data_IF_260437654867
#
_entry.id   IF_260437654867
#
_cell.length_a   1.000
_cell.length_b   1.000
_cell.length_c   1.000
_cell.angle_alpha   90.00
_cell.angle_beta   90.00
_cell.angle_gamma   90.00
#
_symmetry.space_group_name_H-M   'P 1'
#
loop_
_entity.id
_entity.type
_entity.pdbx_description
1 polymer ?
#
# COMPACT_ATOMS: atom_id res chain seq x y z
N UNK A 1 -28.59 13.79 2.77
CA UNK A 1 -29.00 15.07 2.96
C UNK A 1 -28.51 16.58 2.44
N UNK A 2 -29.50 17.45 2.57
CA UNK A 2 -28.72 18.87 2.15
C UNK A 2 -27.53 19.14 3.01
N UNK A 3 -27.01 18.87 4.15
CA UNK A 3 -26.12 19.32 5.17
C UNK A 3 -25.00 18.24 4.16
N UNK A 4 -24.73 17.33 3.87
CA UNK A 4 -23.64 16.35 3.52
C UNK A 4 -23.14 17.52 2.04
N UNK A 5 -23.92 17.93 1.44
CA UNK A 5 -23.63 18.53 0.12
C UNK A 5 -23.06 19.79 0.43
N UNK A 6 -23.49 20.43 1.51
CA UNK A 6 -22.70 21.66 2.07
C UNK A 6 -21.00 21.50 2.69
N UNK A 7 -21.15 20.39 3.23
CA UNK A 7 -20.32 19.66 3.90
C UNK A 7 -18.53 19.40 2.57
N UNK A 8 -19.17 18.52 1.36
CA UNK A 8 -18.40 18.09 0.72
C UNK A 8 -18.08 19.46 -0.24
N UNK A 9 -19.15 20.72 -0.40
CA UNK A 9 -18.50 21.83 -0.97
C UNK A 9 -17.55 22.68 -0.02
N UNK A 10 -17.77 22.50 0.83
CA UNK A 10 -17.01 23.58 1.85
C UNK A 10 -15.28 22.61 1.83
N UNK A 11 -15.15 21.29 1.80
CA UNK A 11 -14.14 20.98 1.86
C UNK A 11 -13.41 21.33 0.66
N UNK A 12 -14.05 21.27 -0.53
CA UNK A 12 -13.35 21.23 -2.26
C UNK A 12 -13.26 22.64 -2.49
N UNK A 13 -14.03 23.75 -1.69
CA UNK A 13 -13.52 24.98 -1.80
C UNK A 13 -11.98 24.84 -1.18
N UNK A 14 -12.34 25.22 0.44
CA UNK A 14 -11.11 24.64 1.17
C UNK A 14 -9.25 23.73 0.42
N UNK A 15 -9.89 22.84 0.01
CA UNK A 15 -9.04 21.82 -1.02
C UNK A 15 -8.19 22.77 -2.01
N UNK A 16 -8.91 23.40 -2.90
CA UNK A 16 -8.44 24.27 -4.03
C UNK A 16 -7.77 25.58 -3.44
N UNK A 17 -8.03 26.37 -2.74
CA UNK A 17 -7.57 27.15 -1.91
C UNK A 17 -6.33 27.08 -1.48
N UNK A 18 -5.67 26.06 -0.56
CA UNK A 18 -4.70 25.39 -0.15
C UNK A 18 -3.58 24.79 -1.04
N UNK A 19 -4.10 23.80 -2.37
CA UNK A 19 -3.43 23.12 -3.12
C UNK A 19 -3.14 23.97 -4.17
N UNK A 20 -3.94 25.37 -4.75
CA UNK A 20 -3.95 25.95 -6.25
C UNK A 20 -3.84 24.90 -6.74
N UNK A 21 -4.31 23.46 -7.09
CA UNK A 21 -4.61 22.29 -8.17
C UNK A 21 -5.89 21.83 -7.62
N UNK A 22 -6.74 22.32 -9.20
CA UNK A 22 -7.75 22.04 -9.10
C UNK A 22 -7.88 20.71 -9.24
N UNK A 23 -7.68 20.00 -10.19
CA UNK A 23 -7.39 18.01 -10.14
C UNK A 23 -7.20 17.68 -8.70
N UNK A 24 -6.35 17.57 -8.10
CA UNK A 24 -6.27 16.93 -6.51
C UNK A 24 -7.01 17.62 -5.50
N UNK A 25 -7.19 18.55 -5.64
CA UNK A 25 -8.73 19.12 -4.87
C UNK A 25 -9.65 18.20 -4.75
N UNK A 26 -10.57 17.90 -5.99
CA UNK A 26 -11.90 17.23 -6.49
C UNK A 26 -11.64 16.26 -6.45
N UNK A 27 -9.89 15.30 -6.35
CA UNK A 27 -10.05 14.09 -6.25
C UNK A 27 -10.01 14.10 -4.49
N UNK A 28 -9.63 14.52 -3.29
CA UNK A 28 -9.45 14.76 -2.17
C UNK A 28 -10.86 14.93 -1.94
N UNK A 29 -11.65 15.67 -2.49
CA UNK A 29 -13.15 16.64 -2.07
C UNK A 29 -14.06 14.70 -2.07
N UNK A 30 -13.70 14.22 -3.15
CA UNK A 30 -14.44 13.03 -3.54
C UNK A 30 -14.47 11.72 -2.57
N UNK A 31 -12.97 11.68 -2.49
CA UNK A 31 -12.22 10.89 -1.02
C UNK A 31 -13.27 11.01 0.77
N UNK A 32 -13.38 12.17 0.52
CA UNK A 32 -13.89 12.65 2.09
C UNK A 32 -15.10 12.57 1.82
N UNK A 33 -16.11 12.30 0.64
CA UNK A 33 -17.38 12.24 0.90
C UNK A 33 -17.84 10.55 0.81
N UNK A 34 -16.89 10.12 0.41
CA UNK A 34 -16.86 8.68 0.15
C UNK A 34 -16.55 8.15 1.77
N UNK A 35 -15.56 8.22 2.20
CA UNK A 35 -14.78 8.36 4.17
C UNK A 35 -16.19 8.60 4.74
N UNK A 36 -16.93 9.69 4.87
CA UNK A 36 -17.70 10.30 5.79
C UNK A 36 -18.81 10.38 5.65
N UNK A 37 -19.35 10.10 4.48
CA UNK A 37 -20.79 10.16 3.83
C UNK A 37 -21.30 8.89 3.03
N UNK A 38 -20.79 7.40 3.28
CA UNK A 38 -20.68 6.12 2.79
C UNK A 38 -21.38 4.99 3.27
N UNK A 39 -21.75 5.67 4.95
CA UNK A 39 -22.57 4.56 6.24
C UNK A 39 -23.34 4.01 5.81
N UNK A 40 -24.03 3.31 5.00
CA UNK A 40 -24.57 2.21 4.83
C UNK A 40 -24.35 0.92 5.46
N UNK A 41 -24.40 0.43 6.91
CA UNK A 41 -23.81 -0.77 7.67
C UNK A 41 -24.65 -1.78 7.12
N UNK A 42 -25.09 -2.59 5.80
CA UNK A 42 -25.94 -3.87 5.64
C UNK A 42 -24.65 -5.06 5.69
N UNK A 43 -24.98 -5.71 6.12
CA UNK A 43 -24.50 -7.61 6.47
C UNK A 43 -24.44 -8.20 5.48
N UNK A 44 -23.88 -8.14 4.03
CA UNK A 44 -24.25 -9.17 2.93
C UNK A 44 -24.72 -10.47 3.79
N UNK A 45 -25.88 -10.64 3.01
CA UNK A 45 -26.18 -12.28 3.29
C UNK A 45 -25.65 -13.68 2.57
N UNK A 46 -24.91 -14.47 3.14
CA UNK A 46 -23.98 -14.90 2.15
C UNK A 46 -25.00 -16.04 1.60
N UNK A 47 -24.92 -15.85 0.05
CA UNK A 47 -25.05 -16.82 -0.88
C UNK A 47 -24.14 -17.90 -1.23
N UNK A 48 -24.45 -19.30 -0.98
CA UNK A 48 -23.77 -20.18 -1.71
C UNK A 48 -23.77 -20.43 -3.43
N UNK A 49 -22.49 -20.57 -3.87
CA UNK A 49 -22.93 -21.10 -5.74
C UNK A 49 -22.04 -21.89 -5.62
N UNK A 50 -22.32 -23.28 -5.94
CA UNK A 50 -21.90 -24.51 -6.53
C UNK A 50 -20.20 -24.01 -7.52
N UNK A 51 -19.54 -25.22 -6.91
CA UNK A 51 -18.32 -25.46 -8.34
C UNK A 51 -18.78 -25.55 -9.96
N UNK A 52 -18.24 -24.74 -10.09
CA UNK A 52 -18.24 -25.16 -11.79
C UNK A 52 -16.61 -25.40 -12.29
N UNK A 53 -15.74 -26.46 -12.76
CA UNK A 53 -14.58 -26.90 -13.15
C UNK A 53 -14.60 -26.47 -14.14
N UNK A 54 -13.61 -25.11 -14.73
CA UNK A 54 -13.26 -24.78 -16.21
C UNK A 54 -12.56 -23.60 -16.24
N UNK A 55 -10.98 -23.35 -16.48
CA UNK A 55 -9.96 -22.65 -16.42
C UNK A 55 -9.88 -22.00 -14.89
N UNK A 56 -8.21 -22.13 -14.89
CA UNK A 56 -7.67 -21.22 -13.38
C UNK A 56 -7.84 -20.29 -13.47
N UNK A 57 -9.29 -19.67 -13.47
CA UNK A 57 -9.16 -18.26 -13.00
C UNK A 57 -8.42 -17.55 -11.93
N UNK A 58 -7.20 -16.82 -12.00
CA UNK A 58 -6.55 -16.46 -10.79
C UNK A 58 -7.14 -15.49 -10.18
N UNK A 59 -7.82 -15.69 -9.07
CA UNK A 59 -8.31 -15.34 -8.14
C UNK A 59 -7.46 -13.40 -7.77
N UNK A 60 -8.53 -12.76 -8.14
CA UNK A 60 -8.10 -11.56 -8.28
C UNK A 60 -7.05 -10.99 -7.06
N UNK A 61 -5.52 -10.35 -7.18
CA UNK A 61 -4.47 -10.67 -6.41
C UNK A 61 -5.10 -9.39 -5.58
N UNK A 62 -4.95 -10.03 -4.07
CA UNK A 62 -4.77 -8.50 -2.86
C UNK A 62 -4.29 -7.40 -2.71
N UNK A 63 -4.66 -6.01 -2.92
CA UNK A 63 -3.76 -5.35 -2.33
C UNK A 63 -3.03 -5.75 -1.46
N UNK A 64 -1.57 -5.10 -1.57
CA UNK A 64 -0.89 -5.29 -0.14
C UNK A 64 -0.83 -3.85 0.13
N UNK A 65 -0.61 -3.91 1.72
CA UNK A 65 -0.86 -2.57 2.62
C UNK A 65 0.45 -2.73 3.08
N UNK A 66 1.39 -1.65 2.64
CA UNK A 66 2.02 -1.65 3.77
C UNK A 66 1.93 -0.13 5.27
N UNK A 67 2.08 -0.90 6.17
CA UNK A 67 1.98 0.44 7.40
C UNK A 67 3.23 0.49 8.27
N UNK A 68 3.51 2.19 8.20
CA UNK A 68 4.80 2.36 8.89
C UNK A 68 4.83 2.42 10.03
N UNK A 69 5.47 1.49 11.10
CA UNK A 69 6.12 1.19 12.53
C UNK A 69 7.41 1.53 12.60
N UNK A 70 7.41 2.32 13.73
CA UNK A 70 8.19 2.89 14.74
C UNK A 70 8.70 2.74 15.92
N UNK A 71 9.42 1.78 16.57
CA UNK A 71 9.38 1.30 18.05
C UNK A 71 8.36 1.10 18.79
N UNK A 72 7.11 0.08 17.32
CA UNK A 72 6.54 -0.72 17.83
C UNK A 72 5.14 0.36 18.20
N UNK A 73 4.96 1.44 17.75
CA UNK A 73 4.14 2.41 17.26
C UNK A 73 3.40 2.48 15.85
N UNK A 74 2.56 2.46 15.46
CA UNK A 74 2.27 2.94 13.83
C UNK A 74 2.38 4.43 14.00
N UNK A 75 3.28 4.66 12.76
CA UNK A 75 3.24 6.15 12.44
C UNK A 75 2.78 6.95 11.21
N UNK A 76 2.19 5.98 10.65
CA UNK A 76 1.30 6.69 9.74
C UNK A 76 0.93 5.71 8.32
N UNK A 77 -0.21 6.45 8.07
CA UNK A 77 -1.77 5.58 7.83
C UNK A 77 -1.23 4.36 6.46
N UNK A 78 -1.70 3.08 6.62
CA UNK A 78 -1.57 1.84 5.58
C UNK A 78 -1.38 2.44 4.17
N UNK A 79 -0.01 2.44 3.12
CA UNK A 79 -0.08 2.74 1.92
C UNK A 79 -0.39 1.31 1.17
N UNK A 80 -1.50 1.61 0.14
CA UNK A 80 -1.99 0.71 0.12
C UNK A 80 -1.39 0.55 -1.94
N UNK A 81 -0.92 -0.85 -2.55
CA UNK A 81 -0.66 -1.11 -3.52
C UNK A 81 -1.39 -2.07 -4.31
N UNK A 82 -1.61 -1.45 -5.26
CA UNK A 82 -2.61 -2.22 -6.21
C UNK A 82 -1.88 -3.75 -6.64
N UNK A 83 -2.17 -4.78 -7.31
CA UNK A 83 -1.35 -5.82 -7.70
C UNK A 83 -1.44 -5.26 -9.20
N UNK A 84 0.39 -5.12 -9.72
CA UNK A 84 0.50 -4.46 -10.81
C UNK A 84 2.01 -5.24 -10.85
N UNK A 85 2.83 -5.89 -12.25
CA UNK A 85 4.06 -6.36 -12.80
C UNK A 85 4.87 -5.11 -12.56
N UNK A 86 4.45 -4.01 -13.04
CA UNK A 86 5.07 -2.77 -13.12
C UNK A 86 5.74 -2.58 -11.12
N UNK A 87 4.83 -2.85 -10.53
CA UNK A 87 4.86 -2.40 -9.34
C UNK A 87 5.33 -0.82 -8.82
N UNK A 88 5.88 -0.71 -7.96
CA UNK A 88 6.39 0.58 -7.11
C UNK A 88 7.80 0.50 -6.61
N UNK A 89 7.95 1.81 -6.57
CA UNK A 89 9.59 2.17 -5.66
C UNK A 89 9.30 2.15 -4.49
N UNK A 90 10.08 2.12 -3.75
CA UNK A 90 10.66 2.83 -2.31
C UNK A 90 12.11 3.33 -2.15
N UNK A 91 11.68 4.73 -1.74
CA UNK A 91 13.12 5.71 -1.73
C UNK A 91 12.66 6.79 -1.22
N UNK A 92 14.04 7.06 -0.75
CA UNK A 92 13.76 9.01 -0.71
C UNK A 92 13.67 10.04 -1.61
N UNK A 93 13.67 9.19 -2.70
CA UNK A 93 13.62 10.02 -3.89
C UNK A 93 13.00 9.42 -5.06
N UNK A 94 12.10 8.40 -4.69
CA UNK A 94 11.44 7.88 -5.47
C UNK A 94 10.20 8.71 -6.57
N UNK A 95 10.17 8.77 -7.03
CA UNK A 95 9.05 9.98 -8.17
C UNK A 95 8.16 9.27 -8.95
N UNK A 96 8.28 8.27 -9.35
CA UNK A 96 6.79 7.49 -10.11
C UNK A 96 5.36 7.72 -9.22
N UNK A 97 4.75 7.32 -10.22
CA UNK A 97 3.16 7.45 -9.73
C UNK A 97 3.25 6.10 -8.60
N UNK A 98 2.26 6.46 -7.54
CA UNK A 98 2.19 5.52 -6.60
C UNK A 98 3.47 5.05 -5.92
N UNK A 99 4.67 5.81 -6.12
CA UNK A 99 5.80 5.16 -5.21
C UNK A 99 5.59 5.84 -3.85
N UNK A 100 6.43 4.58 -2.93
CA UNK A 100 6.70 5.23 -1.94
C UNK A 100 7.81 6.39 -1.10
N UNK A 101 7.94 7.40 -0.82
CA UNK A 101 8.62 8.22 -0.32
C UNK A 101 8.55 8.52 1.65
N UNK A 102 7.61 7.75 2.19
CA UNK A 102 7.41 7.63 3.34
C UNK A 102 8.55 6.61 4.10
N UNK A 103 9.76 7.40 4.20
CA UNK A 103 10.38 6.87 4.91
C UNK A 103 11.83 7.41 5.47
N UNK A 104 12.78 6.84 6.33
CA UNK A 104 13.45 7.07 7.14
C UNK A 104 14.53 8.08 6.32
N UNK A 105 15.78 8.56 6.75
CA UNK A 105 16.46 9.50 6.40
C UNK A 105 17.66 8.45 5.83
N UNK A 106 17.86 7.39 6.63
CA UNK A 106 18.98 6.41 6.38
C UNK A 106 18.13 5.23 5.17
N UNK A 107 17.29 5.64 4.14
CA UNK A 107 16.62 5.19 3.06
C UNK A 107 17.23 5.33 2.05
N UNK A 108 18.30 4.61 1.36
CA UNK A 108 18.55 5.14 -0.22
C UNK A 108 16.93 5.90 -1.29
N UNK A 109 18.06 6.74 -2.10
CA UNK A 109 17.01 7.44 -3.22
C UNK A 109 15.85 6.17 -3.74
N UNK A 110 16.26 5.48 -4.70
CA UNK A 110 15.69 4.26 -4.88
C UNK A 110 16.28 3.24 -4.30
N UNK A 111 15.41 2.76 -3.62
CA UNK A 111 15.97 1.50 -2.13
C UNK A 111 15.41 0.05 -2.41
N UNK A 112 14.32 0.00 -2.78
CA UNK A 112 13.40 -1.22 -3.02
C UNK A 112 12.59 -1.29 -4.15
N UNK A 113 12.18 -2.21 -4.94
CA UNK A 113 11.17 -2.14 -6.14
C UNK A 113 10.57 -3.67 -4.85
N UNK A 114 9.11 -2.77 -5.16
CA UNK A 114 8.42 -3.84 -4.87
C UNK A 114 7.33 -4.02 -6.11
N UNK A 115 6.50 -5.18 -6.52
CA UNK A 115 5.44 -5.93 -7.53
C UNK A 115 4.75 -7.32 -6.90
N UNK A 116 3.46 -6.89 -7.86
CA UNK A 116 2.65 -8.11 -7.60
C UNK A 116 3.15 -8.95 -8.95
N UNK A 117 3.32 -10.65 -9.25
CA UNK A 117 3.58 -11.64 -10.69
C UNK A 117 2.30 -12.09 -11.03
N UNK A 118 1.78 -12.41 -11.95
CA UNK A 118 0.50 -12.96 -13.10
C UNK A 118 0.48 -14.16 -11.42
N UNK A 119 0.88 -14.27 -11.07
CA UNK A 119 0.09 -15.58 -10.02
C UNK A 119 -0.54 -14.90 -8.65
N UNK A 120 -0.50 -13.48 -8.66
CA UNK A 120 -1.25 -12.38 -7.15
C UNK A 120 0.32 -12.65 -6.25
N UNK A 121 1.69 -12.88 -6.66
CA UNK A 121 2.57 -13.28 -5.07
C UNK A 121 3.15 -11.86 -5.52
N UNK A 122 3.22 -11.16 -4.18
CA UNK A 122 3.92 -10.05 -3.83
C UNK A 122 5.57 -10.50 -3.64
N UNK A 123 6.31 -9.75 -4.32
CA UNK A 123 7.83 -10.04 -4.36
C UNK A 123 8.48 -8.30 -4.07
N UNK A 124 9.87 -8.01 -3.28
CA UNK A 124 10.26 -7.23 -3.02
C UNK A 124 11.99 -7.20 -3.69
N UNK A 125 12.63 -6.46 -4.12
CA UNK A 125 13.53 -6.58 -4.61
C UNK A 125 14.40 -5.18 -3.83
N UNK A 126 15.81 -5.65 -3.62
CA UNK A 126 17.09 -4.19 -3.13
C UNK A 126 17.63 -3.45 -4.64
N UNK A 127 17.16 -2.59 -4.64
CA UNK A 127 17.85 -1.91 -6.09
C UNK A 127 19.24 -1.26 -5.59
N UNK A 128 20.10 -1.96 -5.11
CA UNK A 128 21.43 -1.86 -4.47
C UNK A 128 21.50 -0.70 -3.47
N UNK A 129 20.64 -0.96 -2.52
CA UNK A 129 20.54 0.38 -1.33
C UNK A 129 21.94 0.18 -0.70
N UNK A 130 22.34 1.18 0.12
CA UNK A 130 23.07 1.78 1.00
C UNK A 130 23.35 0.33 2.92
N UNK A 131 22.54 0.62 2.71
CA UNK A 131 21.85 0.00 4.37
C UNK A 131 21.09 -0.87 4.06
N UNK A 132 20.69 -1.77 3.12
CA UNK A 132 20.17 -3.19 2.48
C UNK A 132 18.41 -2.98 2.78
N UNK A 133 17.96 -4.06 2.42
CA UNK A 133 16.76 -4.86 3.01
C UNK A 133 16.62 -5.75 2.96
N UNK A 134 15.68 -5.99 4.12
CA UNK A 134 15.51 -7.18 4.63
C UNK A 134 13.96 -7.85 5.35
N UNK A 135 13.36 -8.43 4.91
CA UNK A 135 11.94 -9.36 5.13
C UNK A 135 12.32 -9.91 6.46
N UNK A 136 11.82 -9.96 7.13
CA UNK A 136 11.18 -10.34 9.00
C UNK A 136 9.72 -11.70 8.60
N UNK A 137 10.12 -12.80 8.58
CA UNK A 137 9.02 -13.34 8.63
C UNK A 137 8.17 -13.01 9.74
N UNK A 138 6.75 -12.79 9.55
CA UNK A 138 5.82 -13.01 10.49
C UNK A 138 5.77 -14.37 11.64
N UNK A 139 5.93 -15.27 11.31
CA UNK A 139 5.54 -16.23 11.68
C UNK A 139 6.41 -17.12 12.21
N UNK A 140 7.71 -16.70 11.60
CA UNK A 140 9.00 -17.55 12.55
C UNK A 140 10.32 -16.51 12.68
N UNK A 141 9.86 -15.38 12.38
CA UNK A 141 10.96 -14.06 13.36
C UNK A 141 12.40 -14.49 11.97
N UNK A 142 12.27 -15.56 11.15
CA UNK A 142 13.73 -15.60 10.78
C UNK A 142 13.65 -14.21 9.53
N UNK A 143 14.97 -13.64 9.89
CA UNK A 143 15.22 -12.20 8.92
C UNK A 143 16.13 -12.94 7.67
N UNK A 144 15.47 -12.19 6.59
CA UNK A 144 15.93 -13.55 5.08
C UNK A 144 16.22 -11.47 4.38
N UNK A 145 17.47 -11.50 4.24
CA UNK A 145 18.81 -10.57 3.82
C UNK A 145 17.86 -10.29 2.21
N UNK A 146 17.28 -9.48 1.59
CA UNK A 146 17.55 -9.54 0.08
C UNK A 146 18.55 -9.02 -0.61
N UNK A 147 19.26 -10.05 -1.22
CA UNK A 147 20.84 -9.30 -1.88
C UNK A 147 19.93 -8.88 -3.17
N UNK A 148 21.04 -7.64 -3.19
CA UNK A 148 20.99 -6.48 -4.51
C UNK A 148 20.42 -7.51 -5.60
N UNK A 149 19.50 -7.33 -6.86
CA UNK A 149 19.21 -7.84 -7.97
C UNK A 149 18.47 -9.11 -7.65
N UNK A 150 18.45 -9.50 -6.42
CA UNK A 150 17.37 -10.63 -6.18
C UNK A 150 16.26 -10.16 -5.72
N UNK A 151 15.16 -11.11 -5.99
CA UNK A 151 13.84 -10.79 -5.34
C UNK A 151 13.12 -11.91 -4.03
N UNK A 152 12.78 -11.39 -2.76
CA UNK A 152 12.54 -11.70 -1.83
C UNK A 152 10.75 -11.92 -2.10
N UNK A 153 9.82 -13.10 -1.71
CA UNK A 153 8.56 -12.89 -1.49
C UNK A 153 7.92 -12.28 0.15
N UNK A 154 7.14 -11.52 0.12
CA UNK A 154 6.31 -10.77 0.79
C UNK A 154 4.94 -11.39 1.04
N UNK A 155 5.33 -12.13 1.87
CA UNK A 155 3.53 -12.56 2.93
C UNK A 155 2.95 -11.63 3.76
N UNK A 156 1.41 -11.70 3.67
CA UNK A 156 0.89 -11.07 4.98
C UNK A 156 1.39 -11.77 6.57
N UNK A 157 1.82 -10.70 7.21
CA UNK A 157 2.15 -10.15 8.69
C UNK A 157 3.82 -10.45 8.82
N UNK A 158 4.48 -10.53 7.75
CA UNK A 158 5.90 -10.28 7.66
C UNK A 158 5.90 -8.57 7.36
N UNK A 159 7.60 -8.53 8.12
CA UNK A 159 8.03 -7.00 8.32
C UNK A 159 8.57 -6.95 7.01
N UNK A 160 8.93 -6.02 6.26
CA UNK A 160 9.70 -5.28 5.51
C UNK A 160 10.45 -3.75 6.13
N UNK A 161 11.88 -4.28 6.33
CA UNK A 161 12.55 -3.15 6.50
C UNK A 161 14.23 -3.15 5.63
N UNK A 162 14.23 -1.54 5.77
CA UNK A 162 14.60 -0.34 4.77
C UNK A 162 15.52 0.28 5.21
N UNK A 163 16.98 -0.04 5.67
CA UNK A 163 18.03 0.34 6.52
C UNK A 163 17.39 -0.33 7.83
N UNK A 164 18.40 0.80 8.71
CA UNK A 164 18.20 0.60 10.31
C UNK A 164 16.51 1.49 10.64
N UNK A 165 16.13 2.59 10.15
CA UNK A 165 15.72 3.32 10.54
C UNK A 165 13.81 3.26 10.60
N UNK A 166 13.66 2.20 9.09
CA UNK A 166 12.28 1.87 8.22
C UNK A 166 12.04 0.91 8.37
N UNK A 167 10.87 0.55 8.97
CA UNK A 167 10.02 -0.86 8.93
C UNK A 167 8.63 -0.57 8.87
N UNK A 168 8.06 -1.35 7.93
CA UNK A 168 6.72 -2.03 7.07
C UNK A 168 6.38 -3.03 7.94
N UNK A 169 5.14 -3.35 8.13
CA UNK A 169 4.09 -4.57 8.83
C UNK A 169 3.56 -4.58 7.22
N UNK A 170 3.64 -6.03 7.04
CA UNK A 170 2.80 -6.37 5.22
C UNK A 170 1.25 -6.78 5.52
N UNK A 171 0.24 -6.18 5.01
CA UNK A 171 -0.97 -6.15 5.31
C UNK A 171 -1.61 -6.79 3.83
N UNK A 172 -2.77 -7.41 3.80
CA UNK A 172 -3.43 -7.39 2.54
C UNK A 172 -4.64 -6.84 2.65
N UNK A 173 -5.24 -6.42 1.94
CA UNK A 173 -6.29 -5.54 1.25
C UNK A 173 -7.31 -6.41 1.51
N UNK A 174 -8.82 -6.15 1.35
CA UNK A 174 -9.65 -7.11 0.97
C UNK A 174 -10.01 -6.37 -0.96
N UNK A 175 -10.59 -7.24 -1.34
CA UNK A 175 -11.15 -7.55 -2.79
C UNK A 175 -12.05 -6.74 -2.88
#
# INVERSE_FOLDING_TARGET
MPAERAETILVLFVAVGCSADVRSSVTYAIDYAHATCGGATSTPRSLSTSSVAGEREVAPAHPLGLLRVQNGYVVSAPRWIQPSEEGVEIGALATGEGDITDVGDDVSARHAHIWCDESGAWFVEDLSSTNGTVVVNGATSVCIQVEPGRSAQLSPSDELKLGESTTYAILLGAL
#
